data_IF_819544085830
#
_entry.id   IF_819544085830
#
_cell.length_a   1.000
_cell.length_b   1.000
_cell.length_c   1.000
_cell.angle_alpha   90.00
_cell.angle_beta   90.00
_cell.angle_gamma   90.00
#
_symmetry.space_group_name_H-M   'P 1'
#
loop_
_entity.id
_entity.type
_entity.pdbx_description
1 polymer ?
#
# COMPACT_ATOMS: atom_id res chain seq x y z
N UNK A 1 3.80 -22.13 -2.27
CA UNK A 1 5.22 -21.60 -2.79
C UNK A 1 4.13 -20.80 -3.96
N UNK A 2 4.35 -19.12 -3.62
CA UNK A 2 3.94 -18.70 -4.94
C UNK A 2 5.15 -18.94 -6.08
N UNK A 3 4.76 -18.57 -7.62
CA UNK A 3 6.11 -18.62 -8.39
C UNK A 3 6.42 -18.09 -9.15
N UNK A 4 5.86 -17.07 -8.98
CA UNK A 4 6.29 -15.38 -9.63
C UNK A 4 6.24 -14.30 -8.67
N UNK A 5 7.57 -13.54 -8.83
CA UNK A 5 7.54 -12.61 -7.33
C UNK A 5 6.41 -11.51 -7.56
N UNK A 6 5.32 -11.23 -8.66
CA UNK A 6 4.38 -10.37 -8.39
C UNK A 6 3.45 -10.84 -7.60
N UNK A 7 3.29 -12.50 -7.84
CA UNK A 7 2.50 -13.13 -6.88
C UNK A 7 2.50 -12.75 -5.22
N UNK A 8 3.86 -13.17 -5.32
CA UNK A 8 4.35 -13.67 -3.76
C UNK A 8 4.24 -11.60 -3.20
N UNK A 9 4.62 -10.42 -3.91
CA UNK A 9 4.10 -9.05 -3.57
C UNK A 9 2.44 -9.13 -3.40
N UNK A 10 1.65 -9.24 -4.27
CA UNK A 10 0.56 -9.30 -3.79
C UNK A 10 -0.07 -10.02 -3.09
N UNK A 11 0.65 -11.45 -2.29
CA UNK A 11 0.48 -11.85 -1.45
C UNK A 11 0.87 -11.12 0.16
N UNK A 12 1.99 -10.12 -0.28
CA UNK A 12 2.48 -9.56 1.10
C UNK A 12 1.40 -8.21 1.51
N UNK A 13 0.85 -7.84 0.42
CA UNK A 13 -0.31 -6.46 0.39
C UNK A 13 -1.53 -7.19 0.75
N UNK A 14 -1.96 -7.94 0.72
CA UNK A 14 -3.25 -9.42 1.48
C UNK A 14 -2.89 -9.76 2.60
N UNK A 15 -1.92 -10.37 2.79
CA UNK A 15 -1.67 -10.26 4.64
C UNK A 15 -2.05 -9.25 5.37
N UNK A 16 -0.89 -7.72 4.62
CA UNK A 16 -0.65 -6.90 5.74
C UNK A 16 -2.10 -6.29 5.64
N UNK A 17 -3.09 -6.40 4.72
CA UNK A 17 -4.42 -6.25 5.10
C UNK A 17 -5.43 -6.97 5.35
N UNK A 18 -4.60 -7.97 6.64
CA UNK A 18 -5.29 -8.46 7.41
C UNK A 18 -4.80 -8.46 8.70
N UNK A 19 -3.78 -7.53 8.71
CA UNK A 19 -3.23 -7.42 9.92
C UNK A 19 -4.44 -7.21 11.03
N UNK A 20 -5.16 -5.73 10.64
CA UNK A 20 -6.38 -5.25 11.80
C UNK A 20 -7.25 -6.26 12.11
N UNK A 21 -7.39 -7.52 11.48
CA UNK A 21 -8.71 -8.57 11.28
C UNK A 21 -10.04 -8.25 10.46
N UNK A 22 -9.95 -7.12 9.72
CA UNK A 22 -10.96 -6.70 8.79
C UNK A 22 -10.51 -6.30 7.79
N UNK A 23 -10.75 -6.56 6.59
CA UNK A 23 -10.60 -5.75 5.44
C UNK A 23 -11.35 -5.08 4.79
N UNK A 24 -11.20 -3.75 4.74
CA UNK A 24 -12.43 -2.53 4.37
C UNK A 24 -12.79 -3.05 2.49
N UNK A 25 -13.53 -2.16 2.43
CA UNK A 25 -13.71 -2.25 0.58
C UNK A 25 -12.93 -1.21 0.43
N UNK A 26 -12.51 -0.03 0.80
CA UNK A 26 -11.28 0.56 0.05
C UNK A 26 -10.17 -0.18 0.13
N UNK A 27 -9.46 -0.65 1.12
CA UNK A 27 -8.37 -1.33 1.10
C UNK A 27 -8.42 -2.91 -0.44
N UNK A 28 -9.81 -3.10 -0.43
CA UNK A 28 -10.06 -3.89 -1.43
C UNK A 28 -9.78 -3.54 -2.96
N UNK A 29 -10.13 -2.13 -2.91
CA UNK A 29 -10.28 -1.16 -4.38
C UNK A 29 -8.59 -0.81 -4.37
N UNK A 30 -8.06 -0.24 -3.73
CA UNK A 30 -6.27 -0.27 -3.50
C UNK A 30 -5.93 -1.20 -4.05
N UNK A 31 -5.79 -2.38 -3.63
CA UNK A 31 -5.77 -3.89 -3.86
C UNK A 31 -5.46 -4.56 -5.05
N UNK A 32 -7.04 -4.29 -5.84
CA UNK A 32 -7.26 -4.53 -6.81
C UNK A 32 -6.77 -3.27 -8.59
N UNK A 33 -6.32 -2.51 -7.65
CA UNK A 33 -5.99 -1.54 -8.40
C UNK A 33 -4.05 -2.05 -8.69
N UNK A 34 -3.70 -2.03 -7.52
CA UNK A 34 -1.96 -2.90 -7.19
C UNK A 34 -1.86 -4.39 -8.04
N UNK A 35 -2.89 -5.18 -8.04
CA UNK A 35 -3.22 -6.65 -9.16
C UNK A 35 -3.06 -5.91 -10.15
N UNK A 36 -3.46 -5.11 -10.99
CA UNK A 36 -3.38 -4.70 -12.26
C UNK A 36 -2.42 -4.41 -12.64
N UNK A 37 -1.43 -3.47 -11.74
CA UNK A 37 -0.43 -2.68 -12.09
C UNK A 37 0.64 -3.90 -11.87
N UNK A 38 0.66 -4.81 -11.18
CA UNK A 38 1.60 -5.69 -11.40
C UNK A 38 1.05 -6.87 -12.51
N UNK A 39 0.09 -6.72 -13.23
CA UNK A 39 -0.29 -7.73 -14.49
C UNK A 39 -1.01 -9.17 -14.27
N UNK A 40 -1.66 -9.16 -12.92
CA UNK A 40 -2.15 -10.41 -11.92
C UNK A 40 -3.85 -10.48 -12.52
N UNK A 41 -4.12 -11.27 -13.52
CA UNK A 41 -4.98 -11.37 -13.97
C UNK A 41 -6.66 -12.10 -12.40
N UNK A 42 -7.63 -12.22 -12.79
CA UNK A 42 -8.36 -12.81 -11.57
C UNK A 42 -8.32 -13.69 -11.34
N UNK A 43 -8.01 -14.85 -11.75
CA UNK A 43 -7.90 -15.98 -11.58
C UNK A 43 -6.77 -16.10 -10.03
N UNK A 44 -5.60 -16.00 -10.89
CA UNK A 44 -4.75 -15.89 -10.41
C UNK A 44 -4.61 -14.86 -8.93
N UNK A 45 -5.74 -13.88 -8.77
CA UNK A 45 -5.54 -13.00 -7.70
C UNK A 45 -6.62 -14.12 -6.70
N UNK A 46 -7.47 -14.69 -7.50
CA UNK A 46 -8.40 -15.69 -6.39
C UNK A 46 -7.54 -17.05 -5.51
N UNK A 47 -6.39 -17.11 -6.32
CA UNK A 47 -5.81 -18.16 -5.78
C UNK A 47 -4.60 -17.23 -4.85
N UNK A 48 -4.24 -16.37 -4.64
CA UNK A 48 -3.55 -15.61 -4.16
C UNK A 48 -3.97 -15.50 -2.64
N UNK A 49 -5.32 -14.52 -2.60
CA UNK A 49 -6.30 -14.56 -1.52
C UNK A 49 -6.42 -15.65 -1.08
N UNK A 50 -6.79 -17.13 -1.66
CA UNK A 50 -6.95 -18.25 -0.78
C UNK A 50 -5.84 -19.12 -0.28
N UNK A 51 -4.87 -18.54 -0.76
CA UNK A 51 -3.15 -19.14 -0.12
C UNK A 51 -2.71 -18.18 1.04
N UNK A 52 -3.20 -16.75 1.00
CA UNK A 52 -3.30 -16.21 2.54
C UNK A 52 -4.16 -16.06 3.20
N UNK A 53 -5.49 -16.50 3.22
CA UNK A 53 -6.08 -17.18 3.54
C UNK A 53 -5.84 -18.22 4.73
N UNK A 54 -5.44 -19.37 4.09
CA UNK A 54 -4.95 -20.26 4.92
C UNK A 54 -3.91 -20.34 5.23
N UNK A 55 -2.62 -19.20 4.83
CA UNK A 55 -1.43 -19.02 5.84
C UNK A 55 -2.03 -18.37 7.23
N UNK A 56 -3.26 -17.48 7.03
CA UNK A 56 -3.64 -16.50 7.79
C UNK A 56 -4.40 -17.59 9.23
N UNK A 57 -4.85 -18.66 8.86
CA UNK A 57 -5.48 -19.67 9.41
C UNK A 57 -5.04 -20.05 11.12
N UNK A 58 -5.79 -20.06 11.67
CA UNK A 58 -5.32 -19.92 13.26
C UNK A 58 -4.20 -19.03 13.79
N UNK A 59 -3.98 -17.83 12.78
CA UNK A 59 -2.71 -16.88 13.59
C UNK A 59 -3.31 -15.37 13.24
N UNK A 60 -3.25 -14.98 14.41
CA UNK A 60 -3.80 -13.44 14.50
C UNK A 60 -2.42 -12.31 14.34
N UNK A 61 -1.30 -12.96 14.35
CA UNK A 61 0.09 -12.08 14.12
C UNK A 61 0.25 -12.24 12.58
N UNK A 62 -0.36 -11.52 11.80
CA UNK A 62 0.82 -11.37 10.16
C UNK A 62 2.09 -11.31 9.83
N UNK A 63 2.27 -10.63 10.97
CA UNK A 63 4.08 -10.72 10.74
C UNK A 63 4.55 -11.18 11.03
N UNK A 64 3.90 -12.35 11.92
CA UNK A 64 4.91 -13.55 12.20
C UNK A 64 4.60 -14.58 11.03
N UNK A 65 3.19 -14.74 10.46
CA UNK A 65 3.34 -15.04 8.91
C UNK A 65 3.88 -14.97 7.64
N UNK A 66 4.21 -13.56 7.68
CA UNK A 66 4.88 -12.93 6.67
C UNK A 66 6.70 -13.31 6.97
N UNK A 67 6.82 -13.24 8.01
CA UNK A 67 8.32 -13.83 8.71
C UNK A 67 8.66 -15.40 8.69
N UNK A 68 7.76 -16.04 9.16
CA UNK A 68 7.70 -17.65 9.23
C UNK A 68 7.73 -18.18 7.41
N UNK A 69 6.52 -17.29 6.21
CA UNK A 69 7.41 -18.13 5.54
C UNK A 69 7.53 -17.47 4.21
N UNK A 70 8.59 -16.20 4.74
CA UNK A 70 9.89 -15.81 4.02
C UNK A 70 9.30 -15.49 2.98
N UNK A 71 7.79 -14.55 2.89
CA UNK A 71 7.18 -13.83 1.80
C UNK A 71 8.31 -12.57 1.76
N UNK A 72 8.81 -11.73 2.95
CA UNK A 72 9.45 -10.72 3.16
C UNK A 72 10.85 -10.67 2.14
N UNK A 73 11.54 -12.00 2.39
CA UNK A 73 12.50 -12.36 1.31
C UNK A 73 12.08 -12.25 0.00
N UNK A 74 11.57 -13.22 -0.42
CA UNK A 74 10.84 -13.63 -1.51
C UNK A 74 10.87 -12.45 -2.58
N UNK A 75 9.83 -11.53 -1.60
CA UNK A 75 9.61 -9.60 -2.42
C UNK A 75 10.82 -9.38 -2.84
N UNK A 76 11.99 -9.82 -1.85
CA UNK A 76 13.43 -8.20 -2.38
C UNK A 76 14.02 -9.40 -3.01
N UNK A 77 14.19 -10.63 -3.07
CA UNK A 77 14.71 -11.57 -4.26
C UNK A 77 14.76 -10.79 -5.43
N UNK A 78 15.89 -10.29 -5.97
CA UNK A 78 15.92 -9.96 -7.45
C UNK A 78 16.42 -10.78 -8.27
N UNK A 79 16.43 -10.76 -9.43
CA UNK A 79 17.03 -12.10 -10.37
C UNK A 79 18.62 -12.02 -10.42
N UNK A 80 18.92 -10.97 -9.75
CA UNK A 80 20.71 -10.69 -10.08
C UNK A 80 21.15 -10.29 -8.70
N UNK A 81 20.57 -10.32 -7.17
CA UNK A 81 20.51 -10.41 -6.34
C UNK A 81 21.03 -8.83 -5.94
N UNK A 82 20.56 -7.71 -7.16
CA UNK A 82 21.05 -6.46 -6.49
C UNK A 82 19.83 -6.04 -6.17
N UNK A 83 20.12 -5.23 -5.20
CA UNK A 83 18.82 -4.43 -4.39
C UNK A 83 18.72 -3.47 -5.14
N UNK A 84 17.18 -3.54 -5.25
CA UNK A 84 16.12 -2.69 -6.30
C UNK A 84 15.63 -1.61 -5.08
N UNK A 85 16.20 -0.33 -4.39
CA UNK A 85 15.48 0.36 -3.92
C UNK A 85 14.72 0.96 -3.94
N UNK A 86 14.31 1.47 -5.08
CA UNK A 86 13.24 1.87 -5.73
C UNK A 86 11.62 0.89 -5.82
N UNK A 87 12.17 -0.30 -6.07
CA UNK A 87 11.46 -1.40 -5.99
C UNK A 87 10.42 -0.97 -4.19
N UNK A 88 11.45 -1.45 -3.73
CA UNK A 88 11.41 -1.79 -2.19
C UNK A 88 10.73 -0.40 -1.75
N UNK A 89 11.02 0.76 -1.94
CA UNK A 89 10.37 2.21 -1.50
C UNK A 89 9.07 2.17 -2.02
N UNK A 90 8.67 1.60 -3.47
CA UNK A 90 7.09 1.51 -3.96
C UNK A 90 6.48 0.74 -3.30
N UNK A 91 6.83 -0.56 -2.36
CA UNK A 91 6.78 -1.46 -2.47
C UNK A 91 5.74 -0.66 -0.54
N UNK A 92 6.77 -0.14 0.11
CA UNK A 92 6.97 0.75 1.51
C UNK A 92 5.36 1.45 0.77
N UNK A 93 5.51 2.20 0.20
CA UNK A 93 4.45 3.71 -0.40
C UNK A 93 3.33 2.58 -0.65
N UNK A 94 3.20 1.33 -1.37
CA UNK A 94 1.81 0.83 -1.55
C UNK A 94 1.31 0.18 0.45
N UNK A 95 2.02 -0.17 0.73
CA UNK A 95 1.21 -0.55 1.81
C UNK A 95 1.04 0.65 2.75
N UNK A 96 1.51 1.87 3.22
CA UNK A 96 1.17 3.01 3.87
C UNK A 96 -0.02 3.33 3.30
N UNK A 97 -0.07 2.92 1.95
CA UNK A 97 -1.38 3.55 1.27
C UNK A 97 -2.64 2.78 1.30
N UNK A 98 -2.40 1.41 1.52
CA UNK A 98 -3.40 0.64 2.30
C UNK A 98 -3.69 0.81 3.47
N UNK A 99 -2.75 1.17 4.44
CA UNK A 99 -3.29 1.43 5.58
C UNK A 99 -4.06 2.77 5.86
N UNK A 100 -3.66 3.64 5.21
CA UNK A 100 -4.72 4.39 5.14
C UNK A 100 -5.98 4.66 4.72
N UNK A 101 -6.11 3.58 3.45
CA UNK A 101 -7.42 3.29 2.88
C UNK A 101 -8.69 3.42 3.55
N UNK A 102 -9.25 3.27 4.80
CA UNK A 102 -9.90 2.83 5.60
C UNK A 102 -9.90 4.15 6.64
N UNK A 103 -8.83 5.13 6.66
CA UNK A 103 -9.09 6.02 7.22
C UNK A 103 -8.50 5.68 9.17
N UNK A 104 -7.74 4.42 9.28
CA UNK A 104 -7.31 3.58 10.87
C UNK A 104 -6.00 3.06 10.18
N UNK A 105 -4.83 3.92 10.43
CA UNK A 105 -3.31 3.05 10.61
C UNK A 105 -3.20 2.46 11.70
N UNK A 106 -3.18 1.23 12.06
CA UNK A 106 -3.32 0.27 13.21
C UNK A 106 -1.89 -0.04 13.07
N UNK A 107 -2.17 0.00 14.72
CA UNK A 107 -0.08 -0.30 15.39
C UNK A 107 0.20 -1.82 14.94
N UNK A 108 -0.64 -2.89 14.15
CA UNK A 108 -0.06 -4.06 13.69
C UNK A 108 0.14 -3.51 12.00
N UNK A 109 -0.66 -2.85 11.43
CA UNK A 109 -0.38 -2.80 10.02
C UNK A 109 1.16 -1.46 10.09
N UNK A 110 1.52 -0.75 11.04
CA UNK A 110 2.69 0.10 11.53
C UNK A 110 3.91 -0.84 11.59
N UNK A 111 3.69 -2.30 12.84
CA UNK A 111 4.34 -3.15 12.60
C UNK A 111 5.20 -3.82 12.05
N UNK A 112 4.31 -3.90 10.88
CA UNK A 112 4.84 -4.76 9.59
C UNK A 112 5.81 -3.68 8.67
N UNK A 113 4.87 -2.55 8.73
CA UNK A 113 5.94 -1.26 7.60
C UNK A 113 7.06 -1.58 8.26
N UNK A 114 6.76 -0.92 9.82
CA UNK A 114 8.42 -0.73 10.27
C UNK A 114 9.25 -1.52 10.15
N UNK A 115 9.54 -3.25 10.63
CA UNK A 115 9.80 -4.22 10.18
C UNK A 115 10.25 -4.19 8.50
N UNK A 116 9.48 -4.07 7.43
CA UNK A 116 10.02 -3.94 6.49
C UNK A 116 11.11 -2.96 6.22
N UNK A 117 10.76 -1.84 6.58
CA UNK A 117 11.43 -0.70 6.32
C UNK A 117 12.91 -1.31 6.80
N UNK A 118 13.30 -1.44 8.23
CA UNK A 118 14.26 -1.47 8.98
C UNK A 118 15.35 -2.55 8.21
N UNK A 119 14.59 -4.41 7.83
CA UNK A 119 14.71 -5.20 7.00
C UNK A 119 15.32 -5.09 5.26
N UNK A 120 14.51 -4.19 5.07
CA UNK A 120 15.17 -3.98 3.48
C UNK A 120 16.08 -2.78 3.46
N UNK A 121 16.13 -2.25 4.58
CA UNK A 121 17.63 -0.85 4.70
C UNK A 121 16.49 0.66 3.92
N UNK A 122 15.63 0.50 3.70
CA UNK A 122 14.93 2.05 2.94
C UNK A 122 15.14 2.64 4.23
N UNK A 123 15.23 4.25 3.50
CA UNK A 123 15.43 5.31 4.17
C UNK A 123 14.46 5.57 5.27
N UNK A 124 14.55 6.25 6.52
CA UNK A 124 13.51 6.37 7.42
C UNK A 124 13.00 8.01 7.13
N UNK A 125 13.69 8.15 6.16
CA UNK A 125 13.22 9.99 5.94
C UNK A 125 12.47 9.20 4.68
N UNK A 126 12.45 8.69 3.58
CA UNK A 126 11.47 8.61 2.63
C UNK A 126 10.00 7.72 3.26
N UNK A 127 10.27 6.66 4.32
CA UNK A 127 9.28 6.22 4.78
C UNK A 127 8.32 7.45 5.63
N UNK A 128 8.87 8.10 6.61
CA UNK A 128 8.29 9.41 7.08
C UNK A 128 7.47 10.31 5.95
N UNK A 129 8.58 10.42 5.10
CA UNK A 129 7.55 11.75 3.93
C UNK A 129 6.59 10.70 3.18
N UNK A 130 6.18 8.62 2.75
CA UNK A 130 5.17 8.56 2.68
C UNK A 130 3.89 8.46 3.49
N UNK A 131 4.96 8.30 4.98
CA UNK A 131 3.48 9.00 6.04
C UNK A 131 2.96 10.26 5.94
N UNK A 132 3.77 11.21 6.61
CA UNK A 132 3.26 12.28 6.12
C UNK A 132 2.21 13.07 4.56
N UNK A 133 2.68 12.37 3.76
CA UNK A 133 2.01 12.30 1.94
C UNK A 133 0.68 11.88 2.11
N UNK A 134 0.33 10.54 2.83
CA UNK A 134 -0.75 9.94 3.21
C UNK A 134 -1.41 10.19 4.19
N UNK A 135 -1.16 11.15 5.37
CA UNK A 135 -1.74 11.76 5.87
C UNK A 135 -2.24 13.18 5.16
N UNK A 136 -1.68 13.84 4.34
CA UNK A 136 -2.12 15.01 4.05
C UNK A 136 -3.17 14.42 2.89
N UNK A 137 -3.15 13.28 2.12
CA UNK A 137 -4.19 12.73 1.00
C UNK A 137 -5.21 12.48 1.94
N UNK A 138 -5.46 11.85 3.31
CA UNK A 138 -6.38 11.67 3.84
C UNK A 138 -7.16 12.98 4.38
N UNK A 139 -6.53 13.74 4.51
CA UNK A 139 -7.10 15.38 4.79
C UNK A 139 -7.91 15.53 3.64
N UNK A 140 -7.30 15.76 2.71
CA UNK A 140 -7.70 16.42 0.93
C UNK A 140 -9.06 15.36 1.30
N UNK A 141 -9.15 13.84 1.29
CA UNK A 141 -10.10 13.47 1.22
C UNK A 141 -11.07 13.55 1.86
N UNK A 142 -11.09 14.23 3.49
CA UNK A 142 -12.15 14.78 4.43
C UNK A 142 -12.37 15.80 4.00
N UNK A 143 -12.40 16.60 3.16
CA UNK A 143 -12.25 17.78 2.83
C UNK A 143 -12.97 18.08 1.73
N UNK A 144 -12.93 16.64 0.49
CA UNK A 144 -13.50 16.77 -0.11
C UNK A 144 -14.84 16.38 0.37
N UNK A 145 -14.93 15.26 1.19
CA UNK A 145 -16.34 15.26 1.62
C UNK A 145 -17.00 16.25 2.14
N UNK A 146 -16.55 16.95 3.35
CA UNK A 146 -17.51 18.40 3.52
C UNK A 146 -17.44 19.20 2.01
N UNK A 147 -16.81 19.29 1.13
CA UNK A 147 -17.37 19.96 -0.05
C UNK A 147 -18.25 19.47 -0.29
N UNK A 148 -18.40 18.23 -0.68
CA UNK A 148 -19.80 17.79 -1.29
C UNK A 148 -21.08 17.67 -0.37
N UNK A 149 -20.33 17.30 0.75
CA UNK A 149 -22.08 17.56 1.50
C UNK A 149 -22.61 19.43 2.01
N UNK A 150 -21.42 20.18 2.03
CA UNK A 150 -21.53 21.85 2.51
C UNK A 150 -22.16 22.92 0.85
N UNK A 151 -21.69 22.34 -0.25
CA UNK A 151 -21.81 22.88 -1.16
C UNK A 151 -23.14 22.76 -1.99
N UNK A 152 -23.70 23.27 -2.44
CA UNK A 152 -25.00 23.10 -3.52
C UNK A 152 -24.17 22.22 -4.47
N UNK A 153 -24.63 22.05 -5.37
CA UNK A 153 -24.10 21.61 -7.11
C UNK A 153 -23.86 22.32 -7.56
N UNK A 154 -22.59 22.94 -8.41
CA UNK A 154 -23.04 23.92 -9.34
C UNK A 154 -20.89 24.55 -9.45
N UNK A 155 -20.70 25.48 -9.87
CA UNK A 155 -19.28 26.15 -10.45
C UNK A 155 -18.62 26.27 -9.10
N UNK A 156 -18.88 26.62 -8.15
CA UNK A 156 -18.16 26.57 -6.72
C UNK A 156 -18.02 25.43 -6.41
N UNK A 157 -18.38 24.37 -6.33
CA UNK A 157 -18.67 23.10 -5.63
C UNK A 157 -17.19 22.47 -6.93
N UNK A 158 -17.83 22.30 -7.87
CA UNK A 158 -16.93 21.69 -9.09
C UNK A 158 -15.22 22.46 -8.88
N UNK A 159 -14.99 23.42 -8.59
CA UNK A 159 -14.07 24.52 -9.03
C UNK A 159 -12.89 24.00 -7.47
N UNK A 160 -14.06 23.45 -6.49
CA UNK A 160 -13.05 22.86 -4.83
C UNK A 160 -12.84 21.78 -5.22
N UNK A 161 -13.61 20.50 -5.60
CA UNK A 161 -13.69 19.45 -6.05
C UNK A 161 -12.22 19.31 -7.31
N UNK A 162 -11.97 20.01 -8.20
CA UNK A 162 -11.24 20.27 -8.96
C UNK A 162 -9.37 20.42 -8.40
N UNK A 163 -10.02 21.54 -7.42
CA UNK A 163 -8.58 21.61 -6.41
C UNK A 163 -7.86 20.68 -5.82
N UNK A 164 -9.04 20.02 -4.84
CA UNK A 164 -8.52 19.12 -4.32
C UNK A 164 -7.84 17.90 -4.97
N UNK A 165 -8.77 17.44 -6.34
CA UNK A 165 -7.97 16.65 -7.26
C UNK A 165 -6.52 16.94 -7.62
N UNK A 166 -6.08 18.26 -7.79
CA UNK A 166 -4.72 18.79 -7.93
C UNK A 166 -4.13 18.05 -7.90
N UNK A 167 -4.32 18.54 -6.35
CA UNK A 167 -3.26 18.66 -5.13
C UNK A 167 -3.02 17.01 -4.37
N UNK A 168 -4.11 16.19 -4.56
CA UNK A 168 -4.03 14.82 -4.54
C UNK A 168 -3.02 14.29 -5.97
N UNK A 169 -3.36 14.55 -7.07
CA UNK A 169 -2.25 14.17 -8.14
C UNK A 169 -1.01 14.62 -8.18
N UNK A 170 -1.12 15.57 -7.10
CA UNK A 170 0.59 16.18 -6.90
C UNK A 170 1.07 15.33 -6.40
N UNK A 171 0.59 15.31 -4.93
CA UNK A 171 1.38 14.66 -4.07
C UNK A 171 1.26 13.06 -4.03
N UNK A 172 0.69 12.87 -5.42
CA UNK A 172 1.35 10.94 -6.16
C UNK A 172 2.56 11.29 -6.73
N UNK A 173 2.84 12.52 -7.39
CA UNK A 173 3.45 12.54 -8.34
C UNK A 173 4.67 12.62 -7.41
N UNK A 174 4.80 13.42 -6.65
CA UNK A 174 6.22 13.73 -5.80
C UNK A 174 6.23 12.42 -5.36
N UNK A 175 5.53 11.39 -4.52
CA UNK A 175 5.82 9.85 -4.22
C UNK A 175 6.34 9.64 -5.07
N UNK A 176 6.32 9.61 -6.71
CA UNK A 176 7.09 8.75 -7.98
C UNK A 176 8.42 9.25 -8.05
N UNK A 177 8.29 10.69 -7.93
CA UNK A 177 10.01 11.20 -7.60
C UNK A 177 10.40 10.67 -6.81
N UNK A 178 10.26 10.63 -5.95
CA UNK A 178 10.87 10.15 -4.58
C UNK A 178 11.42 8.70 -4.76
N UNK A 179 11.03 8.07 -5.47
CA UNK A 179 10.81 6.36 -5.32
C UNK A 179 12.32 6.74 -7.15
N UNK A 180 12.14 7.24 -7.80
CA UNK A 180 13.07 7.52 -9.21
C UNK A 180 14.26 7.90 -8.72
N UNK A 181 14.41 8.67 -7.75
CA UNK A 181 15.73 9.41 -6.91
C UNK A 181 16.50 8.30 -6.39
N UNK A 182 16.09 7.13 -6.02
CA UNK A 182 16.60 6.15 -5.13
C UNK A 182 16.90 4.97 -6.55
N UNK A 183 16.93 5.84 -7.65
CA UNK A 183 17.61 4.48 -8.43
C UNK A 183 18.75 5.34 -9.07
N UNK A 184 18.91 6.89 -8.74
CA UNK A 184 20.59 6.81 -9.08
C UNK A 184 21.29 7.07 -8.19
#
# INVERSE_FOLDING_TARGET
MFEENKNVEASLYYLYMMADGEIANSEKKIFNTICKELDIDNDTKKIIIKKCKELADGNSDMLNVIVSEKIDEQVRENWFGIQDLSRDARIIWNLVNLGYADNVYSKEEQKIIKYLVEKWSVNLEVYQEFVDIADTMLALVKQKEWVLSTFAKGSERNKKEKMIKLEIERLLSDVNLTIEELTM
#
